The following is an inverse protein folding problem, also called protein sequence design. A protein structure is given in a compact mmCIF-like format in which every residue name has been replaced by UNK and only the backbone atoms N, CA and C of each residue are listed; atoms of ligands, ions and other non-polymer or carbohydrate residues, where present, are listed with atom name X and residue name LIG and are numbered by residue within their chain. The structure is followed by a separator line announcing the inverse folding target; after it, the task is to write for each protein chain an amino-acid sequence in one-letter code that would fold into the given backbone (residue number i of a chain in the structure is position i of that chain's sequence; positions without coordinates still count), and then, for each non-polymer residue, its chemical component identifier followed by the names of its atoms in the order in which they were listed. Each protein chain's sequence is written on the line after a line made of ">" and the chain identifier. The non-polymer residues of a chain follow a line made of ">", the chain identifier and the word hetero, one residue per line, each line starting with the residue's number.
data_IF_680398362764
#
_entry.id   IF_680398362764
#
_cell.length_a   1.000
_cell.length_b   1.000
_cell.length_c   1.000
_cell.angle_alpha   90.00
_cell.angle_beta   90.00
_cell.angle_gamma   90.00
#
_symmetry.space_group_name_H-M   'P 1'
#
loop_
_entity.id
_entity.type
_entity.pdbx_description
1 polymer ?
#
# COMPACT_ATOMS: atom_id res chain seq x y z
N UNK A 1 0.69 13.56 36.35
CA UNK A 1 -0.38 12.56 35.78
C UNK A 1 -0.19 12.56 34.63
N UNK A 2 0.65 11.56 34.28
CA UNK A 2 1.07 11.66 32.44
C UNK A 2 -0.11 10.14 32.02
N UNK A 3 -1.15 10.52 31.42
CA UNK A 3 -1.52 9.51 30.55
C UNK A 3 -0.93 8.22 30.33
N UNK A 4 -0.73 6.94 30.56
CA UNK A 4 -0.26 5.97 30.24
C UNK A 4 -1.00 5.43 28.75
N UNK A 5 -0.35 5.45 27.49
CA UNK A 5 -1.33 5.36 26.38
C UNK A 5 -1.26 3.53 26.48
N UNK A 6 -2.54 3.13 26.70
CA UNK A 6 -2.69 1.99 26.91
C UNK A 6 -2.69 0.88 25.73
N UNK A 7 -1.66 0.21 25.96
CA UNK A 7 -1.91 -0.90 25.12
C UNK A 7 -2.85 -1.80 25.05
N UNK A 8 -3.87 -1.92 23.74
CA UNK A 8 -4.43 -2.78 23.57
C UNK A 8 -3.60 -3.58 23.54
N UNK A 9 -3.49 -5.17 24.28
CA UNK A 9 -2.83 -6.74 23.92
C UNK A 9 -4.18 -7.05 23.03
N UNK A 10 -3.58 -8.27 22.74
CA UNK A 10 -2.63 -9.09 22.06
C UNK A 10 -3.37 -10.43 21.75
N UNK A 11 -3.45 -10.62 20.52
CA UNK A 11 -3.12 -12.06 19.92
C UNK A 11 -3.25 -12.13 18.39
N UNK A 12 -2.58 -10.76 17.60
CA UNK A 12 -2.67 -10.54 16.23
C UNK A 12 -1.37 -9.93 16.02
N UNK A 13 -0.36 -9.99 16.76
CA UNK A 13 0.56 -8.55 16.40
C UNK A 13 1.15 -8.71 14.85
N UNK A 14 1.37 -9.73 14.03
CA UNK A 14 1.23 -9.00 12.47
C UNK A 14 0.13 -9.11 11.48
N UNK A 15 -1.58 -9.48 12.16
CA UNK A 15 -2.12 -9.43 11.28
C UNK A 15 -2.47 -7.91 10.62
N UNK A 16 -2.28 -6.62 11.73
CA UNK A 16 -2.45 -5.31 11.18
C UNK A 16 -1.48 -5.09 10.02
N UNK A 17 0.02 -5.72 10.41
CA UNK A 17 1.37 -5.36 9.31
C UNK A 17 0.45 -5.98 7.65
N UNK A 18 0.11 -6.87 7.82
CA UNK A 18 0.01 -7.93 6.63
C UNK A 18 -1.32 -7.05 6.11
N UNK A 19 -2.49 -6.89 6.87
CA UNK A 19 -3.25 -5.84 6.09
C UNK A 19 -3.36 -4.77 5.63
N UNK A 20 -1.93 -4.02 6.38
CA UNK A 20 -1.69 -2.77 5.62
C UNK A 20 -0.92 -3.30 4.67
N UNK A 21 -0.19 -4.30 4.09
CA UNK A 21 0.79 -4.24 3.20
C UNK A 21 -0.37 -5.08 1.63
N UNK A 22 -1.45 -5.59 2.79
CA UNK A 22 -2.58 -6.05 1.15
C UNK A 22 -3.36 -5.09 1.03
N UNK A 23 -3.55 -3.70 1.60
CA UNK A 23 -4.06 -2.34 1.40
C UNK A 23 -3.40 -1.36 0.72
N UNK A 24 -1.75 -1.76 0.70
CA UNK A 24 -1.05 -0.91 -0.55
C UNK A 24 -1.05 -1.44 -1.54
N UNK A 25 -1.25 -2.94 -1.45
CA UNK A 25 -1.10 -3.77 -2.94
C UNK A 25 -2.56 -3.53 -3.39
N UNK A 26 -3.62 -2.99 -2.78
CA UNK A 26 -4.90 -3.35 -3.35
C UNK A 26 -5.43 -1.71 -3.88
N UNK A 27 -4.72 -0.89 -3.37
CA UNK A 27 -5.00 0.87 -3.73
C UNK A 27 -3.71 1.15 -5.25
N UNK A 28 -2.32 0.53 -4.92
CA UNK A 28 -1.64 0.16 -6.19
C UNK A 28 -2.67 -0.29 -7.36
N UNK A 29 -2.83 -1.52 -7.03
CA UNK A 29 -3.66 -2.19 -8.17
C UNK A 29 -5.14 -1.31 -8.67
N UNK A 30 -5.90 -0.86 -8.04
CA UNK A 30 -6.20 0.19 -8.13
C UNK A 30 -6.02 1.38 -9.38
N UNK A 31 -4.98 2.20 -8.93
CA UNK A 31 -3.85 3.16 -9.60
C UNK A 31 -3.73 2.92 -10.80
N UNK A 32 -3.24 1.31 -10.52
CA UNK A 32 -2.71 1.08 -12.26
C UNK A 32 -4.14 0.52 -13.06
N UNK A 33 -5.01 -0.13 -12.44
CA UNK A 33 -6.26 0.11 -13.61
C UNK A 33 -7.07 1.39 -14.21
N UNK A 34 -6.95 2.62 -13.38
CA UNK A 34 -7.11 3.55 -13.68
C UNK A 34 -6.14 4.38 -14.76
N UNK A 35 -4.87 3.98 -14.82
CA UNK A 35 -3.89 4.49 -15.26
C UNK A 35 -4.14 4.09 -16.82
N UNK A 36 -4.55 2.71 -16.80
CA UNK A 36 -4.91 2.01 -18.11
C UNK A 36 -6.49 2.22 -18.75
N UNK A 37 -7.21 2.43 -17.79
CA UNK A 37 -8.35 3.14 -18.47
C UNK A 37 -8.48 4.57 -19.07
N UNK A 38 -7.29 5.43 -18.52
CA UNK A 38 -6.65 6.97 -18.71
C UNK A 38 -6.42 6.03 -20.53
N UNK A 39 -5.41 5.38 -20.68
CA UNK A 39 -4.64 5.24 -21.60
C UNK A 39 -5.29 4.36 -22.71
N UNK A 40 -6.93 3.99 -22.31
CA UNK A 40 -7.47 3.29 -23.35
C UNK A 40 -7.23 2.03 -23.42
N UNK A 41 -6.31 1.20 -22.84
CA UNK A 41 -6.07 0.26 -22.79
C UNK A 41 -6.52 -1.10 -22.46
N UNK A 42 -7.44 -0.63 -21.35
CA UNK A 42 -8.60 -1.94 -21.32
C UNK A 42 -10.13 -1.52 -21.78
N UNK A 43 -10.77 -2.83 -21.89
CA UNK A 43 -11.97 -2.32 -22.97
C UNK A 43 -12.93 -2.42 -22.02
N UNK A 44 -14.26 -1.70 -21.53
CA UNK A 44 -15.27 -1.99 -20.73
C UNK A 44 -15.66 -3.19 -20.07
N UNK A 45 -15.61 -4.12 -20.24
CA UNK A 45 -15.84 -5.46 -19.82
C UNK A 45 -14.41 -5.70 -18.78
N UNK A 46 -12.97 -5.59 -19.67
CA UNK A 46 -12.18 -5.68 -18.73
C UNK A 46 -12.15 -4.75 -16.96
N UNK A 47 -12.36 -3.46 -17.37
CA UNK A 47 -12.46 -2.41 -16.58
C UNK A 47 -13.69 -2.78 -15.68
N UNK A 48 -14.67 -3.33 -15.89
CA UNK A 48 -16.14 -3.68 -14.95
C UNK A 48 -15.17 -4.54 -14.51
N UNK A 49 -14.56 -5.74 -14.73
CA UNK A 49 -14.52 -7.21 -14.15
C UNK A 49 -13.13 -6.60 -13.14
N UNK A 50 -12.19 -5.60 -13.14
CA UNK A 50 -11.68 -5.22 -12.57
C UNK A 50 -11.75 -4.33 -11.26
N UNK A 51 -12.65 -3.63 -11.79
CA UNK A 51 -13.47 -2.52 -10.69
C UNK A 51 -14.54 -3.13 -9.71
N UNK A 52 -15.39 -4.70 -10.01
CA UNK A 52 -15.88 -5.80 -9.32
C UNK A 52 -15.00 -6.42 -8.41
N UNK A 53 -13.49 -6.54 -8.99
CA UNK A 53 -12.67 -7.66 -8.14
C UNK A 53 -11.98 -6.75 -7.06
N UNK A 54 -11.21 -5.43 -7.49
CA UNK A 54 -11.41 -4.49 -6.78
C UNK A 54 -12.29 -4.46 -5.31
N UNK A 55 -13.33 -4.11 -5.40
CA UNK A 55 -14.40 -3.79 -4.37
C UNK A 55 -14.40 -5.07 -3.30
N UNK A 56 -14.59 -6.32 -4.46
CA UNK A 56 -14.22 -7.23 -3.66
C UNK A 56 -13.14 -7.62 -2.46
N UNK A 57 -11.88 -7.06 -3.10
CA UNK A 57 -10.41 -7.32 -2.24
C UNK A 57 -10.72 -6.42 -0.68
N UNK A 58 -11.17 -5.18 -1.53
CA UNK A 58 -11.96 -4.06 -0.33
C UNK A 58 -12.42 -4.21 0.81
N UNK A 59 -14.01 -4.78 0.51
CA UNK A 59 -15.01 -5.82 1.75
C UNK A 59 -14.05 -6.88 2.42
N UNK A 60 -13.22 -7.88 1.78
CA UNK A 60 -12.63 -8.46 2.36
C UNK A 60 -11.50 -8.28 3.49
N UNK A 61 -10.71 -7.05 3.30
CA UNK A 61 -9.96 -6.23 4.06
C UNK A 61 -10.96 -5.82 5.08
N UNK A 62 -12.09 -5.10 5.09
CA UNK A 62 -12.65 -4.73 5.81
C UNK A 62 -13.03 -5.83 6.77
N UNK A 63 -13.97 -6.55 6.35
CA UNK A 63 -14.32 -7.89 7.38
C UNK A 63 -12.99 -8.63 8.36
N UNK A 64 -11.96 -8.82 7.72
CA UNK A 64 -10.94 -8.98 8.40
C UNK A 64 -10.67 -8.00 9.42
N UNK A 65 -10.60 -6.75 9.00
CA UNK A 65 -10.12 -5.31 9.87
C UNK A 65 -11.15 -5.74 11.30
N UNK A 66 -12.57 -6.27 11.06
CA UNK A 66 -13.65 -6.19 12.08
C UNK A 66 -13.32 -7.55 12.70
N UNK A 67 -12.60 -8.90 12.25
CA UNK A 67 -12.20 -10.24 12.76
C UNK A 67 -10.99 -10.40 13.86
N UNK A 68 -10.16 -9.04 13.83
CA UNK A 68 -9.54 -8.76 14.13
C UNK A 68 -9.49 -7.66 15.16
N UNK A 69 -10.02 -6.53 15.17
CA UNK A 69 -10.28 -5.87 16.23
C UNK A 69 -9.54 -4.42 15.49
N UNK A 70 -9.55 -4.11 14.93
CA UNK A 70 -8.51 -2.87 14.04
C UNK A 70 -9.18 -2.22 13.23
N UNK A 71 -8.85 -0.79 13.45
CA UNK A 71 -9.46 0.18 13.01
C UNK A 71 -8.87 0.26 11.58
N UNK A 72 -9.50 0.39 10.51
CA UNK A 72 -9.15 0.55 9.26
C UNK A 72 -8.47 1.58 9.06
N UNK A 73 -8.49 3.08 10.04
CA UNK A 73 -7.57 3.99 10.05
C UNK A 73 -5.89 3.79 10.35
N UNK A 74 -6.25 2.36 11.18
CA UNK A 74 -5.02 2.09 11.62
C UNK A 74 -3.89 1.50 10.37
N UNK A 75 -4.66 0.67 9.21
CA UNK A 75 -3.74 0.38 8.31
C UNK A 75 -2.82 1.74 7.59
N UNK A 76 -3.12 2.87 7.97
CA UNK A 76 -2.38 3.53 7.45
C UNK A 76 -1.14 4.03 8.26
N UNK A 77 -0.20 3.58 8.01
CA UNK A 77 0.92 3.87 9.30
C UNK A 77 1.83 5.09 8.79
N UNK A 78 2.18 5.65 9.53
CA UNK A 78 3.24 6.51 9.37
C UNK A 78 4.72 6.34 9.44
N UNK A 79 5.21 6.96 8.40
CA UNK A 79 7.00 6.30 8.26
C UNK A 79 7.65 7.43 8.71
N UNK A 80 7.04 8.50 9.66
CA UNK A 80 8.46 9.70 9.75
C UNK A 80 8.40 10.19 8.45
N UNK A 81 9.67 10.88 8.45
CA UNK A 81 10.09 11.94 7.33
C UNK A 81 9.92 11.21 5.85
N UNK A 82 8.95 9.75 5.57
CA UNK A 82 9.47 9.72 4.49
C UNK A 82 7.34 9.67 4.21
N UNK A 83 6.61 10.26 5.12
CA UNK A 83 5.28 10.48 4.90
C UNK A 83 4.29 9.08 5.43
N UNK A 84 3.35 9.14 4.85
CA UNK A 84 2.76 8.02 5.02
C UNK A 84 2.31 6.88 4.21
N UNK A 85 2.02 5.92 4.56
CA UNK A 85 1.61 4.64 3.59
C UNK A 85 0.59 4.85 2.69
N UNK A 86 -0.04 5.06 2.72
CA UNK A 86 -1.37 5.09 2.22
C UNK A 86 -1.87 7.14 2.07
N UNK A 87 -2.10 7.57 1.14
CA UNK A 87 -2.76 8.89 1.01
C UNK A 87 -3.86 8.88 2.22
N UNK A 88 -4.13 10.35 2.38
CA UNK A 88 -5.06 10.73 3.57
C UNK A 88 -6.28 10.97 2.78
N UNK A 89 -7.32 10.06 3.17
CA UNK A 89 -8.77 10.58 2.22
C UNK A 89 -9.18 10.31 1.61
N UNK A 90 -9.91 9.62 0.35
CA UNK A 90 -10.58 9.63 -0.44
C UNK A 90 -9.89 9.55 -2.00
N UNK A 91 -9.55 8.37 -2.88
CA UNK A 91 -9.29 7.98 -3.38
C UNK A 91 -8.06 8.32 -4.11
N UNK A 92 -7.02 7.53 -4.34
CA UNK A 92 -6.27 7.85 -5.15
C UNK A 92 -5.89 8.00 -6.13
N UNK A 93 -6.19 9.43 -7.36
CA UNK A 93 -6.18 9.48 -8.85
C UNK A 93 -4.56 8.89 -8.93
N UNK A 94 -4.09 8.60 -10.25
CA UNK A 94 -2.53 8.51 -10.30
C UNK A 94 -2.58 9.59 -10.85
N UNK A 95 -0.63 9.75 -11.28
CA UNK A 95 -0.48 10.94 -11.46
C UNK A 95 -0.82 12.48 -11.72
N UNK A 96 -1.86 12.52 -9.91
CA UNK A 96 -1.94 13.71 -9.11
C UNK A 96 -0.91 14.36 -8.18
N UNK A 97 -0.33 15.04 -7.57
CA UNK A 97 0.79 15.17 -6.76
C UNK A 97 0.25 16.10 -5.64
N UNK A 98 -0.03 15.34 -4.67
CA UNK A 98 -0.92 15.03 -3.29
C UNK A 98 0.22 16.89 -2.50
N UNK A 99 -0.77 16.92 -1.82
CA UNK A 99 0.23 18.11 -0.58
C UNK A 99 0.99 17.49 0.44
N UNK A 100 0.42 16.27 0.62
CA UNK A 100 0.71 15.15 1.79
C UNK A 100 2.10 13.83 0.75
N UNK A 101 3.12 14.00 0.37
CA UNK A 101 2.83 12.57 0.07
C UNK A 101 3.22 11.42 0.37
N UNK A 102 2.43 10.19 -0.50
CA UNK A 102 2.71 9.12 0.46
C UNK A 102 3.81 7.96 -0.24
N UNK A 103 3.93 6.80 0.26
CA UNK A 103 4.47 5.68 -0.09
C UNK A 103 3.91 4.76 -1.73
N UNK A 104 2.46 5.26 -1.66
CA UNK A 104 1.64 4.66 -2.49
C UNK A 104 1.87 5.24 -4.00
N UNK A 105 1.99 6.81 -3.44
CA UNK A 105 2.26 8.10 -4.74
C UNK A 105 3.79 7.88 -5.32
N UNK A 106 4.20 7.43 -4.53
CA UNK A 106 5.97 7.17 -5.16
C UNK A 106 5.40 5.97 -5.66
N UNK A 107 5.57 4.48 -5.30
CA UNK A 107 5.18 3.48 -6.10
C UNK A 107 4.57 3.60 -7.34
N UNK A 108 3.62 4.42 -6.94
CA UNK A 108 2.74 4.41 -8.71
C UNK A 108 3.89 4.89 -9.47
N UNK A 109 4.48 6.27 -8.94
CA UNK A 109 4.76 7.11 -10.33
C UNK A 109 6.20 6.31 -10.41
N UNK A 110 6.93 5.34 -9.83
CA UNK A 110 8.15 4.78 -10.13
C UNK A 110 7.49 3.58 -11.01
N UNK A 111 6.70 2.75 -11.35
CA UNK A 111 5.93 1.81 -12.16
C UNK A 111 5.64 2.32 -13.07
N UNK A 112 4.93 3.91 -13.04
CA UNK A 112 4.89 4.67 -14.60
C UNK A 112 5.95 5.08 -15.17
N UNK A 113 7.31 5.28 -14.09
CA UNK A 113 8.15 5.54 -15.16
C UNK A 113 9.46 4.63 -15.45
N UNK A 114 9.00 3.26 -15.05
CA UNK A 114 10.01 2.23 -15.38
C UNK A 114 11.31 2.44 -14.50
N UNK A 115 11.07 3.00 -13.10
CA UNK A 115 12.42 3.19 -12.45
C UNK A 115 12.22 1.71 -11.06
N UNK A 116 12.67 1.05 -11.70
CA UNK A 116 12.93 0.22 -10.43
C UNK A 116 14.00 0.24 -9.21
N UNK A 117 13.49 0.15 -8.18
CA UNK A 117 14.60 0.64 -7.15
C UNK A 117 15.62 -0.64 -5.92
N UNK A 118 16.53 0.30 -5.84
CA UNK A 118 17.59 -0.57 -5.37
C UNK A 118 17.75 -0.35 -3.89
N UNK A 119 18.02 -1.66 -2.85
CA UNK A 119 17.68 -1.13 -1.48
C UNK A 119 17.72 -2.44 -0.91
N UNK A 120 18.34 -2.52 0.46
CA UNK A 120 18.44 -3.65 1.40
C UNK A 120 17.17 -3.42 2.64
N UNK A 121 16.40 -4.39 2.73
CA UNK A 121 15.49 -4.50 4.14
C UNK A 121 15.99 -5.68 4.93
N UNK A 122 16.38 -5.17 6.30
CA UNK A 122 16.84 -6.34 7.26
C UNK A 122 15.77 -6.11 8.22
N UNK A 123 14.84 -7.41 8.28
CA UNK A 123 14.15 -7.06 9.43
C UNK A 123 14.66 -8.34 10.51
N UNK A 124 13.88 -8.08 12.01
CA UNK A 124 14.83 -8.63 12.83
C UNK A 124 13.95 -9.02 13.71
N UNK A 125 14.36 -9.86 14.91
CA UNK A 125 12.99 -9.63 16.29
C UNK A 125 14.87 -10.02 16.89
N UNK A 126 14.03 -9.44 18.46
CA UNK A 126 15.05 -9.42 19.30
C UNK A 126 16.50 -9.38 19.28
N UNK A 127 17.16 -8.00 18.45
CA UNK A 127 18.30 -7.88 18.13
C UNK A 127 19.10 -8.92 17.42
N UNK A 128 18.18 -9.52 16.59
CA UNK A 128 18.66 -10.87 15.49
C UNK A 128 18.02 -10.29 14.29
N UNK A 129 19.19 -10.14 13.15
CA UNK A 129 18.81 -9.62 11.74
C UNK A 129 18.24 -11.01 11.29
N UNK A 130 17.05 -11.54 10.96
CA UNK A 130 16.58 -12.59 10.46
C UNK A 130 16.15 -12.71 8.89
N UNK A 131 15.69 -11.55 8.54
CA UNK A 131 15.42 -11.62 7.02
C UNK A 131 16.18 -10.50 6.56
N UNK A 132 16.78 -10.83 4.81
CA UNK A 132 17.94 -10.04 4.31
C UNK A 132 17.39 -10.11 3.04
N UNK A 133 16.38 -8.59 2.74
CA UNK A 133 15.75 -8.80 1.53
C UNK A 133 16.59 -7.74 0.41
N UNK A 134 17.23 -7.64 -0.52
CA UNK A 134 17.82 -6.90 -1.59
C UNK A 134 16.54 -7.15 -2.12
N UNK A 135 16.12 -5.32 -2.25
CA UNK A 135 15.57 -4.77 -3.41
C UNK A 135 16.46 -4.22 -4.59
N UNK A 136 16.37 -4.41 -6.00
CA UNK A 136 17.46 -4.10 -6.76
C UNK A 136 16.57 -3.12 -7.97
N UNK A 137 17.30 -2.18 -7.59
CA UNK A 137 16.47 -0.90 -9.37
C UNK A 137 17.39 -1.34 -10.54
N UNK A 138 16.33 -0.92 -11.41
CA UNK A 138 16.57 -1.23 -12.73
C UNK A 138 15.62 -0.20 -13.78
N UNK A 139 16.52 0.96 -14.06
CA UNK A 139 15.60 1.82 -14.67
C UNK A 139 15.66 1.49 -16.67
N UNK A 140 14.08 1.96 -16.66
CA UNK A 140 13.95 1.78 -18.05
C UNK A 140 13.67 2.89 -19.05
N UNK A 141 13.57 3.26 -20.03
CA UNK A 141 13.09 4.47 -20.34
C UNK A 141 12.11 4.53 -21.34
N UNK A 142 11.04 3.22 -21.44
CA UNK A 142 10.15 3.09 -22.44
C UNK A 142 9.08 1.38 -22.29
N UNK A 143 8.22 1.44 -22.63
CA UNK A 143 7.49 0.16 -21.52
C UNK A 143 7.58 -1.47 -22.13
N UNK A 144 7.52 -1.87 -20.76
CA UNK A 144 6.80 -3.29 -21.21
C UNK A 144 5.73 -2.99 -21.56
#
# INVERSE_FOLDING_TARGET
>A
MQAISKSKGSDSGLAPLLLTVVELIRQLMEAQVIRRMDAGTLNDSELDRAAESLQKLEQQVVQLCEIFDIDPADLNINLGEMGNLLPQSGGYYPGETSSQPSILELLDRLLNTGVVVEGDLDLGLAQLSLVHAKLRLVLTSKPL
#
